data_IF_556029197725
#
_entry.id   IF_556029197725
#
_cell.length_a   1.000
_cell.length_b   1.000
_cell.length_c   1.000
_cell.angle_alpha   90.00
_cell.angle_beta   90.00
_cell.angle_gamma   90.00
#
_symmetry.space_group_name_H-M   'P 1'
#
loop_
_entity.id
_entity.type
_entity.pdbx_description
1 polymer ?
#
# COMPACT_ATOMS: atom_id res chain seq x y z
N UNK A 1 -7.40 19.70 48.00
CA UNK A 1 -8.55 19.05 47.13
C UNK A 1 -7.45 17.94 47.03
N UNK A 2 -8.37 16.81 47.53
CA UNK A 2 -8.34 15.50 47.19
C UNK A 2 -8.03 14.75 45.29
N UNK A 3 -6.87 14.56 45.54
CA UNK A 3 -6.75 14.07 43.64
C UNK A 3 -6.98 12.48 44.15
N UNK A 4 -8.86 12.52 43.44
CA UNK A 4 -9.76 11.40 43.55
C UNK A 4 -9.31 10.90 41.79
N UNK A 5 -8.88 10.03 41.80
CA UNK A 5 -8.36 9.81 40.20
C UNK A 5 -10.07 9.46 39.61
N UNK A 6 -9.29 9.33 37.94
CA UNK A 6 -10.56 10.24 37.35
C UNK A 6 -11.78 9.11 37.29
N UNK A 7 -11.30 7.55 37.40
CA UNK A 7 -12.39 6.25 38.21
C UNK A 7 -12.86 6.48 39.00
N UNK A 8 -12.38 7.28 39.89
CA UNK A 8 -12.89 7.49 41.44
C UNK A 8 -13.89 8.71 41.29
N UNK A 9 -13.57 9.75 40.69
CA UNK A 9 -14.63 10.77 40.40
C UNK A 9 -16.28 10.06 39.90
N UNK A 10 -15.43 9.60 38.98
CA UNK A 10 -16.78 8.66 37.94
C UNK A 10 -17.81 7.92 39.01
N UNK A 11 -16.96 7.34 39.39
CA UNK A 11 -17.48 6.24 40.63
C UNK A 11 -18.46 6.91 41.69
N UNK A 12 -18.13 7.76 42.11
CA UNK A 12 -18.42 9.06 43.45
C UNK A 12 -20.21 9.04 42.77
N UNK A 13 -19.71 9.78 41.50
CA UNK A 13 -20.91 10.83 40.65
C UNK A 13 -22.13 9.63 40.45
N UNK A 14 -21.60 8.38 40.06
CA UNK A 14 -22.92 7.62 39.00
C UNK A 14 -23.06 6.27 40.50
N UNK A 15 -22.79 6.54 41.45
CA UNK A 15 -22.88 5.68 42.61
C UNK A 15 -24.27 6.75 42.89
N UNK A 16 -23.45 8.24 43.24
CA UNK A 16 -24.48 8.76 44.26
C UNK A 16 -26.15 8.97 43.46
N UNK A 17 -26.08 9.53 41.98
CA UNK A 17 -27.23 9.08 40.81
C UNK A 17 -28.24 7.71 41.25
N UNK A 18 -27.26 6.56 41.16
CA UNK A 18 -27.64 5.10 41.04
C UNK A 18 -28.67 5.34 42.50
N UNK A 19 -27.84 5.54 43.34
CA UNK A 19 -28.68 5.31 45.29
C UNK A 19 -29.65 6.59 45.18
N UNK A 20 -29.72 8.02 44.85
CA UNK A 20 -30.62 8.51 44.39
C UNK A 20 -32.16 7.79 43.93
N UNK A 21 -31.92 6.70 43.24
CA UNK A 21 -32.66 6.23 42.23
C UNK A 21 -33.36 5.56 42.77
N UNK A 22 -32.64 4.93 43.95
CA UNK A 22 -32.81 3.47 44.40
C UNK A 22 -32.08 2.07 43.83
N UNK A 23 -31.57 2.18 42.74
CA UNK A 23 -30.69 1.21 41.76
C UNK A 23 -29.83 0.80 42.15
N UNK A 24 -28.94 1.20 43.02
CA UNK A 24 -27.64 0.99 43.13
C UNK A 24 -27.49 -0.78 43.65
N UNK A 25 -26.60 -1.34 43.28
CA UNK A 25 -26.22 -2.56 43.98
C UNK A 25 -24.80 -2.99 43.70
N UNK A 26 -24.09 -3.56 44.48
CA UNK A 26 -22.74 -4.28 44.26
C UNK A 26 -22.08 -5.04 43.07
N UNK A 27 -23.16 -5.71 42.41
CA UNK A 27 -23.16 -5.47 40.75
C UNK A 27 -22.24 -4.53 39.64
N UNK A 28 -23.25 -3.54 40.26
CA UNK A 28 -22.90 -2.47 39.63
C UNK A 28 -21.64 -1.85 39.55
N UNK A 29 -21.11 -1.88 40.53
CA UNK A 29 -19.77 -1.14 40.93
C UNK A 29 -18.68 -2.01 39.70
N UNK A 30 -18.78 -3.59 40.48
CA UNK A 30 -18.30 -4.57 39.52
C UNK A 30 -18.53 -4.40 37.62
N UNK A 31 -19.49 -3.99 37.41
CA UNK A 31 -19.34 -3.62 36.03
C UNK A 31 -19.22 -2.76 35.35
N UNK A 32 -17.98 -1.73 36.17
CA UNK A 32 -17.69 -0.11 35.83
C UNK A 32 -16.33 -0.55 35.07
N UNK A 33 -15.97 0.13 34.02
CA UNK A 33 -14.85 0.20 33.51
C UNK A 33 -13.42 0.50 34.29
N UNK A 34 -12.42 -0.57 34.47
CA UNK A 34 -11.37 -0.58 34.79
C UNK A 34 -10.25 -0.16 34.11
N UNK A 35 -10.60 0.23 32.86
CA UNK A 35 -9.49 1.12 31.70
C UNK A 35 -10.67 1.34 30.89
N UNK A 36 -9.85 2.32 29.65
CA UNK A 36 -10.64 2.91 28.85
C UNK A 36 -9.43 3.41 28.22
N UNK A 37 -9.79 3.60 26.52
CA UNK A 37 -8.94 4.43 25.83
C UNK A 37 -9.35 5.37 25.26
N UNK A 38 -8.55 6.76 25.25
CA UNK A 38 -8.74 7.63 25.62
C UNK A 38 -8.29 8.87 23.93
N UNK A 39 -9.20 9.01 23.14
CA UNK A 39 -9.01 9.70 21.43
C UNK A 39 -9.21 11.00 21.63
N UNK A 40 -8.17 11.87 21.84
CA UNK A 40 -8.46 13.46 21.93
C UNK A 40 -9.61 13.88 23.75
N UNK A 41 -10.82 14.17 22.64
CA UNK A 41 -11.94 14.73 23.50
C UNK A 41 -13.00 13.42 23.61
N UNK A 42 -12.66 12.22 23.31
CA UNK A 42 -13.41 11.33 23.48
C UNK A 42 -12.74 10.01 24.30
N UNK A 43 -13.51 9.54 25.11
CA UNK A 43 -13.52 8.36 25.80
C UNK A 43 -14.04 7.22 25.00
N UNK A 44 -13.35 5.57 24.96
CA UNK A 44 -14.13 4.34 24.62
C UNK A 44 -13.65 3.87 25.54
N UNK A 45 -14.95 3.34 26.04
CA UNK A 45 -14.90 2.20 26.33
C UNK A 45 -14.38 1.23 26.19
N UNK A 46 -13.88 0.00 26.80
CA UNK A 46 -14.28 -1.60 26.48
C UNK A 46 -15.84 -1.67 26.61
N UNK A 47 -16.02 -2.96 25.44
CA UNK A 47 -17.50 -3.54 25.59
C UNK A 47 -17.92 -3.98 26.59
N UNK A 48 -17.65 -4.57 27.59
CA UNK A 48 -17.80 -5.09 29.06
C UNK A 48 -18.76 -3.89 29.59
N UNK A 49 -17.68 -3.02 29.17
CA UNK A 49 -18.75 -1.62 30.44
C UNK A 49 -20.04 -1.33 30.63
N UNK A 50 -20.54 -1.13 31.65
CA UNK A 50 -22.16 -0.58 31.35
C UNK A 50 -22.89 -1.59 31.05
N UNK A 51 -22.96 -2.80 31.20
CA UNK A 51 -23.95 -3.56 30.64
C UNK A 51 -25.17 -4.08 31.93
N UNK A 52 -24.73 -3.78 33.52
CA UNK A 52 -26.14 -4.38 33.76
C UNK A 52 -27.14 -3.66 33.74
N UNK A 53 -28.17 -4.17 34.24
CA UNK A 53 -29.46 -3.40 33.61
C UNK A 53 -29.83 -2.56 33.90
N UNK A 54 -29.53 -1.88 35.07
CA UNK A 54 -29.78 -0.61 36.10
C UNK A 54 -29.51 0.43 35.55
N UNK A 55 -28.17 0.35 34.75
CA UNK A 55 -27.61 1.38 34.32
C UNK A 55 -27.95 1.57 32.92
N UNK A 56 -28.92 1.28 32.23
CA UNK A 56 -30.31 1.61 31.65
C UNK A 56 -31.64 2.84 32.32
N UNK A 57 -31.74 1.87 33.17
CA UNK A 57 -33.08 2.54 34.12
C UNK A 57 -32.38 3.83 34.68
N UNK A 58 -31.45 4.41 34.47
CA UNK A 58 -30.96 6.01 34.66
C UNK A 58 -31.42 6.51 33.46
N UNK A 59 -30.92 5.82 32.05
CA UNK A 59 -31.06 6.66 30.82
C UNK A 59 -30.30 7.75 30.32
N UNK A 60 -30.37 8.93 29.56
CA UNK A 60 -29.22 9.70 29.10
C UNK A 60 -28.75 10.38 30.20
N UNK A 61 -29.21 10.47 31.15
CA UNK A 61 -27.78 11.35 32.18
C UNK A 61 -27.31 10.82 32.23
N UNK A 62 -27.20 9.73 32.29
CA UNK A 62 -26.37 8.73 32.59
C UNK A 62 -24.76 9.52 31.89
N UNK A 63 -24.94 9.41 30.65
CA UNK A 63 -23.64 9.55 30.75
C UNK A 63 -23.36 11.11 30.11
N UNK A 64 -24.22 12.19 30.43
CA UNK A 64 -23.89 13.16 30.72
C UNK A 64 -23.34 13.54 32.04
N UNK A 65 -23.17 12.69 32.80
CA UNK A 65 -22.70 12.75 34.98
C UNK A 65 -21.07 11.91 34.43
N UNK A 66 -21.08 10.76 33.19
CA UNK A 66 -20.04 10.32 33.62
C UNK A 66 -18.79 10.65 32.49
N UNK A 67 -19.71 11.68 31.20
CA UNK A 67 -18.33 12.19 30.93
C UNK A 67 -17.93 13.60 32.00
N UNK A 68 -19.13 14.64 32.41
CA UNK A 68 -18.43 15.49 33.23
C UNK A 68 -17.93 14.80 34.48
N UNK A 69 -18.03 13.72 34.92
CA UNK A 69 -16.85 12.94 36.13
C UNK A 69 -15.60 13.10 35.95
N UNK A 70 -14.79 12.41 33.76
CA UNK A 70 -14.37 12.11 33.25
C UNK A 70 -13.42 13.80 32.87
N UNK A 71 -14.27 14.68 33.02
CA UNK A 71 -13.92 16.16 31.77
C UNK A 71 -13.80 15.67 30.16
N UNK A 72 -14.65 15.05 29.86
CA UNK A 72 -14.46 14.55 28.60
C UNK A 72 -15.95 15.13 28.04
N UNK A 73 -15.50 15.48 26.12
CA UNK A 73 -17.11 15.84 25.71
C UNK A 73 -17.84 14.65 25.17
N UNK A 74 -17.15 13.21 24.71
CA UNK A 74 -17.78 12.04 24.10
C UNK A 74 -17.48 11.01 24.93
N UNK A 75 -18.60 10.66 24.72
CA UNK A 75 -18.06 8.68 25.46
C UNK A 75 -18.65 7.72 24.30
N UNK A 76 -18.05 7.27 23.82
CA UNK A 76 -17.98 5.21 23.37
C UNK A 76 -18.12 4.55 23.51
N UNK A 77 -18.68 3.21 23.14
CA UNK A 77 -18.15 2.08 23.68
C UNK A 77 -18.15 0.90 22.74
N UNK A 78 -17.70 0.47 22.58
CA UNK A 78 -16.78 -0.66 21.86
C UNK A 78 -18.13 -1.68 21.47
N UNK A 79 -18.30 -2.07 20.29
CA UNK A 79 -19.40 -2.70 19.55
C UNK A 79 -18.83 -4.52 20.09
N UNK A 80 -19.54 -5.41 20.13
CA UNK A 80 -19.48 -6.76 20.13
C UNK A 80 -19.01 -7.19 18.29
N UNK A 81 -17.49 -7.04 17.91
CA UNK A 81 -17.32 -7.43 16.92
C UNK A 81 -18.60 -8.55 16.68
N UNK A 82 -18.95 -9.04 15.35
CA UNK A 82 -19.43 -9.97 15.35
C UNK A 82 -18.14 -10.96 14.77
N UNK A 83 -18.29 -12.18 14.50
CA UNK A 83 -17.32 -13.13 14.13
C UNK A 83 -17.84 -13.26 12.36
N UNK A 84 -17.46 -11.86 11.65
CA UNK A 84 -17.41 -11.29 10.48
C UNK A 84 -16.31 -10.81 9.82
N UNK A 85 -16.23 -10.87 8.28
CA UNK A 85 -14.30 -10.95 7.94
C UNK A 85 -13.93 -9.43 8.30
N UNK A 86 -14.98 -8.78 8.54
CA UNK A 86 -14.63 -7.06 7.95
C UNK A 86 -14.02 -6.98 9.84
N UNK A 87 -13.95 -7.11 10.41
CA UNK A 87 -13.51 -7.09 12.03
C UNK A 87 -13.36 -5.63 12.27
N UNK A 88 -13.99 -4.44 11.57
CA UNK A 88 -14.14 -2.93 11.99
C UNK A 88 -14.22 -2.87 13.30
N UNK A 89 -13.55 -2.54 14.30
CA UNK A 89 -14.05 -1.92 15.40
C UNK A 89 -15.08 -0.56 15.34
N UNK A 90 -16.19 -1.24 15.64
CA UNK A 90 -17.15 0.15 15.94
C UNK A 90 -17.83 0.15 17.05
N UNK A 91 -17.67 1.48 17.57
CA UNK A 91 -17.68 2.83 18.66
C UNK A 91 -19.54 3.16 18.70
N UNK A 92 -19.85 2.93 19.87
CA UNK A 92 -21.38 3.06 19.46
C UNK A 92 -21.19 4.29 20.17
N UNK A 93 -21.54 5.60 19.84
CA UNK A 93 -21.75 7.18 20.81
C UNK A 93 -22.69 7.07 21.93
N UNK A 94 -22.03 7.10 22.58
CA UNK A 94 -22.89 7.06 24.43
C UNK A 94 -23.20 8.70 24.35
N UNK A 95 -22.27 9.36 24.20
CA UNK A 95 -22.47 10.82 24.28
C UNK A 95 -22.24 11.42 23.57
N UNK A 96 -22.57 12.71 23.10
CA UNK A 96 -21.69 13.71 21.97
C UNK A 96 -22.46 13.43 20.59
N UNK A 97 -22.54 14.10 20.17
CA UNK A 97 -23.67 14.69 18.92
C UNK A 97 -23.03 14.21 17.65
N UNK A 98 -21.74 13.35 17.64
CA UNK A 98 -21.36 12.45 16.11
C UNK A 98 -20.09 12.00 17.43
N UNK A 99 -19.30 10.96 16.09
CA UNK A 99 -18.11 9.72 16.30
C UNK A 99 -16.50 10.83 16.10
N UNK A 100 -16.93 12.06 15.55
CA UNK A 100 -15.53 12.84 14.87
C UNK A 100 -14.47 13.47 16.14
N UNK A 101 -13.13 12.98 16.24
CA UNK A 101 -12.13 13.01 17.23
C UNK A 101 -10.98 13.41 16.57
N UNK A 102 -10.35 14.14 17.06
CA UNK A 102 -8.80 14.27 16.69
C UNK A 102 -7.58 13.77 17.32
N UNK A 103 -7.10 12.81 17.28
CA UNK A 103 -5.93 11.58 18.12
C UNK A 103 -4.75 11.95 17.07
N UNK A 104 -3.81 12.78 18.40
CA UNK A 104 -2.57 13.07 18.05
C UNK A 104 -1.37 12.24 18.39
N UNK A 105 -1.03 11.79 17.25
CA UNK A 105 0.20 10.65 17.92
C UNK A 105 1.53 10.90 18.28
N UNK A 106 2.45 10.32 18.67
CA UNK A 106 3.93 10.50 19.64
C UNK A 106 4.77 11.39 18.34
N UNK A 107 4.60 11.39 16.88
CA UNK A 107 5.09 12.21 15.83
C UNK A 107 4.69 12.72 15.85
N UNK A 108 3.79 13.76 16.18
CA UNK A 108 2.75 15.31 16.05
C UNK A 108 1.94 15.02 15.22
N UNK A 109 1.49 14.06 14.31
CA UNK A 109 0.57 13.90 13.30
C UNK A 109 -0.95 14.19 14.12
N UNK A 110 -1.90 15.12 13.43
CA UNK A 110 -3.10 15.16 13.78
C UNK A 110 -3.94 14.36 13.11
N UNK A 111 -4.58 12.97 13.28
CA UNK A 111 -5.21 12.10 12.70
C UNK A 111 -7.22 12.57 13.19
N UNK A 112 -7.89 13.02 12.52
CA UNK A 112 -9.45 13.74 12.36
C UNK A 112 -10.23 12.64 11.44
N UNK A 113 -10.52 11.48 12.58
CA UNK A 113 -11.42 10.54 11.90
C UNK A 113 -13.14 10.57 12.74
N UNK A 114 -13.72 9.84 12.27
CA UNK A 114 -14.96 9.44 12.99
C UNK A 114 -14.91 7.93 13.65
N UNK A 115 -14.64 8.18 14.75
CA UNK A 115 -14.33 6.56 15.78
C UNK A 115 -15.65 5.67 16.05
N UNK A 116 -16.85 6.30 15.55
CA UNK A 116 -17.76 5.01 15.55
C UNK A 116 -17.56 4.37 14.02
N UNK A 117 -16.76 4.54 12.76
CA UNK A 117 -16.53 4.22 11.36
C UNK A 117 -15.30 3.55 11.60
N UNK A 118 -14.31 4.23 11.83
CA UNK A 118 -12.98 4.00 11.63
C UNK A 118 -12.07 3.99 13.21
N UNK A 119 -10.78 3.33 13.52
CA UNK A 119 -10.29 3.21 14.50
C UNK A 119 -8.83 3.70 13.93
N UNK A 120 -7.94 4.19 14.97
CA UNK A 120 -6.73 4.58 14.49
C UNK A 120 -5.59 3.24 15.27
N UNK A 121 -5.38 2.82 14.04
CA UNK A 121 -4.02 1.70 14.65
C UNK A 121 -2.80 1.63 14.85
N UNK A 122 -2.72 2.18 16.16
CA UNK A 122 -0.98 2.00 16.81
C UNK A 122 -0.38 1.01 16.17
N UNK A 123 -0.41 0.06 15.94
CA UNK A 123 0.52 -0.85 15.71
C UNK A 123 1.42 -0.58 13.91
N UNK A 124 0.71 0.37 13.48
CA UNK A 124 1.28 1.08 12.24
C UNK A 124 2.51 2.33 12.34
N UNK A 125 2.49 2.84 13.85
CA UNK A 125 3.06 3.78 14.20
C UNK A 125 5.05 3.32 14.26
N UNK A 126 4.94 2.41 14.09
CA UNK A 126 6.69 1.64 13.46
C UNK A 126 6.83 1.81 12.35
N UNK A 127 6.16 1.98 11.36
CA UNK A 127 6.39 2.28 9.92
C UNK A 127 6.16 3.37 9.27
N UNK A 128 5.25 3.98 10.13
CA UNK A 128 4.87 5.80 9.59
C UNK A 128 6.18 6.27 10.58
N UNK A 129 7.15 5.70 11.19
CA UNK A 129 8.02 6.20 11.80
C UNK A 129 9.77 6.28 10.80
N UNK A 130 9.42 4.61 10.13
CA UNK A 130 10.30 4.53 9.20
C UNK A 130 10.49 5.16 8.11
N UNK A 131 9.39 5.67 7.29
CA UNK A 131 9.31 6.49 7.01
C UNK A 131 9.39 7.68 6.84
N UNK A 132 9.31 8.06 7.87
CA UNK A 132 9.63 9.49 8.51
C UNK A 132 10.95 9.95 8.25
N UNK A 133 11.50 8.34 8.51
CA UNK A 133 13.16 8.50 7.78
C UNK A 133 13.80 8.34 6.96
N UNK A 134 12.91 8.35 5.98
CA UNK A 134 14.05 7.85 4.75
C UNK A 134 13.67 8.79 4.11
N UNK A 135 14.95 9.53 2.64
CA UNK A 135 14.76 10.66 2.33
C UNK A 135 14.08 10.40 0.72
N UNK A 136 12.65 11.50 0.73
CA UNK A 136 12.44 11.37 -0.34
C UNK A 136 12.09 12.70 -1.02
N UNK A 137 13.63 13.60 -0.74
CA UNK A 137 13.49 14.94 -0.90
C UNK A 137 12.91 14.91 -2.45
N UNK A 138 12.15 15.87 -3.28
CA UNK A 138 12.32 16.09 -4.24
C UNK A 138 10.90 15.12 -5.19
N UNK A 139 10.73 13.83 -4.71
CA UNK A 139 10.25 12.78 -4.96
C UNK A 139 8.82 13.07 -5.08
N UNK A 140 8.12 12.56 -6.12
CA UNK A 140 6.64 12.11 -6.14
C UNK A 140 6.26 10.86 -5.61
N UNK A 141 5.64 11.03 -4.50
CA UNK A 141 4.92 9.53 -4.00
C UNK A 141 3.59 9.32 -4.49
N UNK A 142 3.20 8.02 -4.98
CA UNK A 142 2.15 7.36 -4.52
C UNK A 142 1.49 6.74 -3.78
N UNK A 143 0.43 6.64 -2.58
CA UNK A 143 0.05 6.14 -1.82
C UNK A 143 -1.07 5.06 -2.53
N UNK A 144 -1.51 3.88 -2.84
CA UNK A 144 -2.35 3.05 -3.52
C UNK A 144 -3.19 3.15 -2.30
N UNK A 145 -3.33 2.62 -1.21
CA UNK A 145 -4.31 2.87 0.08
C UNK A 145 -4.19 3.71 0.89
N UNK A 146 -4.50 4.53 1.13
CA UNK A 146 -4.43 5.66 1.65
C UNK A 146 -4.74 5.39 3.29
N UNK A 147 -5.83 4.85 3.28
CA UNK A 147 -6.53 4.78 4.63
C UNK A 147 -6.93 6.24 5.57
N UNK A 148 -6.47 6.24 6.77
CA UNK A 148 -6.54 7.61 7.51
C UNK A 148 -5.36 8.36 7.37
N UNK A 149 -4.60 7.75 6.32
CA UNK A 149 -3.24 8.61 5.85
C UNK A 149 -1.93 8.05 6.57
N UNK A 150 -2.32 6.71 7.34
CA UNK A 150 -0.66 6.55 7.87
C UNK A 150 0.31 6.50 7.22
N UNK A 151 0.17 6.35 5.70
CA UNK A 151 1.48 6.26 5.37
C UNK A 151 1.65 7.17 4.26
N UNK A 152 0.26 8.26 4.18
CA UNK A 152 0.56 9.63 3.42
C UNK A 152 1.40 10.20 4.06
N UNK A 153 1.05 10.62 5.27
CA UNK A 153 1.49 12.01 5.81
C UNK A 153 2.86 11.75 6.23
N UNK A 154 3.53 10.92 6.62
CA UNK A 154 5.07 10.52 6.92
C UNK A 154 5.53 11.16 5.75
N UNK A 155 5.60 10.96 4.36
CA UNK A 155 5.80 11.37 3.05
C UNK A 155 5.66 12.69 3.01
N UNK A 156 4.09 12.99 3.05
CA UNK A 156 4.40 14.58 2.69
C UNK A 156 4.39 15.38 3.88
N UNK A 157 5.17 15.30 5.44
CA UNK A 157 5.74 16.12 5.94
C UNK A 157 7.01 16.13 6.85
N UNK A 158 7.09 14.77 7.08
CA UNK A 158 8.99 14.48 7.30
C UNK A 158 9.87 13.94 6.43
N UNK A 159 9.69 12.78 5.15
CA UNK A 159 10.36 12.51 4.46
C UNK A 159 11.16 12.97 3.29
N UNK A 160 10.46 14.53 3.66
CA UNK A 160 10.42 15.50 2.32
C UNK A 160 10.09 15.73 0.69
N UNK A 161 9.46 14.40 0.86
CA UNK A 161 8.40 14.75 -0.82
C UNK A 161 7.87 15.44 -1.32
N UNK A 162 8.25 16.01 -2.17
CA UNK A 162 7.32 17.23 -3.59
C UNK A 162 6.10 17.05 -3.29
N UNK A 163 5.35 15.85 -3.83
CA UNK A 163 3.96 15.61 -3.63
C UNK A 163 3.60 14.36 -3.30
N UNK A 164 2.35 13.78 -2.75
CA UNK A 164 1.68 12.61 -2.21
C UNK A 164 0.31 12.92 -3.06
N UNK A 165 0.26 11.59 -3.88
CA UNK A 165 -0.94 11.52 -3.87
C UNK A 165 -1.49 10.12 -3.43
N UNK A 166 -2.80 10.20 -2.39
CA UNK A 166 -3.58 9.13 -2.16
C UNK A 166 -4.21 8.74 -2.28
N UNK A 167 -4.42 7.50 -2.30
CA UNK A 167 -6.12 6.61 -3.03
C UNK A 167 -6.27 6.15 -2.05
N UNK A 168 -7.75 6.26 -1.93
CA UNK A 168 -8.77 5.48 -1.26
C UNK A 168 -9.79 5.27 -1.75
N UNK A 169 -10.74 4.31 -1.40
CA UNK A 169 -12.10 3.77 -1.88
C UNK A 169 -12.97 3.97 -0.88
N UNK A 170 -12.78 3.93 0.52
CA UNK A 170 -13.81 3.96 1.46
C UNK A 170 -14.04 5.28 1.70
N UNK A 171 -15.25 5.63 1.66
CA UNK A 171 -16.11 7.90 1.66
C UNK A 171 -15.51 7.73 3.47
N UNK A 172 -15.75 6.71 4.22
CA UNK A 172 -15.67 7.13 5.72
C UNK A 172 -13.98 7.67 5.65
N UNK A 173 -12.98 6.64 5.08
CA UNK A 173 -11.51 7.43 5.00
C UNK A 173 -11.64 7.95 4.31
N UNK A 174 -11.90 8.58 3.20
CA UNK A 174 -11.86 10.13 2.33
C UNK A 174 -12.14 11.21 2.96
N UNK A 175 -13.32 10.92 3.76
CA UNK A 175 -13.95 12.42 4.40
C UNK A 175 -12.75 12.69 5.85
N UNK A 176 -11.89 11.10 6.16
CA UNK A 176 -11.50 11.53 7.52
C UNK A 176 -9.78 11.83 7.03
N UNK A 177 -9.42 11.57 5.68
CA UNK A 177 -8.23 11.93 5.42
C UNK A 177 -8.25 13.14 4.73
N UNK A 178 -9.47 13.26 4.34
CA UNK A 178 -9.70 15.12 3.61
C UNK A 178 -9.20 15.90 4.69
N UNK A 179 -9.79 15.49 6.21
CA UNK A 179 -10.06 16.79 7.39
C UNK A 179 -9.05 16.51 7.98
N UNK A 180 -7.82 15.25 8.03
CA UNK A 180 -6.71 15.07 8.61
C UNK A 180 -5.68 15.71 8.01
N UNK A 181 -5.85 15.65 6.20
CA UNK A 181 -4.66 16.63 5.36
C UNK A 181 -4.98 18.33 5.98
N UNK A 182 -5.91 18.48 6.35
CA UNK A 182 -6.21 20.33 6.41
C UNK A 182 -5.66 20.29 7.91
N UNK A 183 -5.79 19.55 8.87
CA UNK A 183 -5.43 19.07 10.10
C UNK A 183 -3.91 19.61 10.15
N UNK A 184 -3.61 18.58 9.65
CA UNK A 184 -2.18 19.38 9.40
C UNK A 184 -1.15 19.85 8.48
N UNK A 185 -2.21 20.96 7.60
CA UNK A 185 -1.81 21.74 6.86
C UNK A 185 -0.95 21.44 6.06
N UNK A 186 -1.07 20.14 4.91
CA UNK A 186 -0.66 19.21 4.10
C UNK A 186 -1.45 19.71 2.91
N UNK A 187 -2.72 20.31 2.32
CA UNK A 187 -3.52 20.17 1.71
C UNK A 187 -2.54 21.12 0.32
N UNK A 188 -1.83 21.52 -0.09
CA UNK A 188 -0.80 21.92 -1.06
C UNK A 188 0.03 20.69 -1.86
N UNK A 189 0.19 19.59 -0.48
CA UNK A 189 1.39 18.45 -0.75
C UNK A 189 0.65 17.58 -1.02
N UNK A 190 -1.03 17.39 -0.46
CA UNK A 190 -1.00 15.41 -0.74
C UNK A 190 -2.29 15.79 -1.84
N UNK A 191 -2.62 14.95 -2.56
CA UNK A 191 -3.72 15.21 -3.37
C UNK A 191 -4.46 13.55 -3.58
N UNK A 192 -6.15 13.66 -2.91
CA UNK A 192 -6.43 12.09 -2.31
C UNK A 192 -7.69 12.65 -3.99
N UNK A 193 -7.38 11.17 -4.48
CA UNK A 193 -7.76 10.19 -5.26
C UNK A 193 -9.24 9.54 -4.82
N UNK A 194 -10.74 9.89 -4.47
CA UNK A 194 -11.54 9.11 -4.23
C UNK A 194 -11.84 7.65 -5.28
N UNK A 195 -11.69 6.58 -4.59
CA UNK A 195 -12.40 5.49 -5.94
C UNK A 195 -11.04 3.93 -5.78
N UNK A 196 -11.05 3.22 -6.46
CA UNK A 196 -10.64 2.23 -6.54
C UNK A 196 -9.14 2.36 -7.03
N UNK A 197 -8.13 2.02 -6.67
CA UNK A 197 -6.81 2.52 -7.11
C UNK A 197 -5.98 1.90 -8.51
N UNK A 198 -6.91 0.58 -8.97
CA UNK A 198 -6.57 0.53 -10.64
C UNK A 198 -6.90 1.03 -11.35
N UNK A 199 -8.41 1.96 -10.81
CA UNK A 199 -8.83 2.64 -11.67
C UNK A 199 -8.12 4.23 -11.46
N UNK A 200 -7.92 4.44 -10.70
CA UNK A 200 -7.96 6.22 -9.85
C UNK A 200 -6.40 6.61 -10.13
N UNK A 201 -5.45 5.38 -10.07
CA UNK A 201 -4.38 5.80 -9.72
C UNK A 201 -3.40 6.51 -10.81
N UNK A 202 -2.36 7.75 -10.36
CA UNK A 202 -1.93 8.24 -11.83
C UNK A 202 -0.85 7.28 -12.05
N UNK A 203 -1.00 7.07 -13.31
CA UNK A 203 0.10 6.96 -13.83
C UNK A 203 1.02 7.12 -15.00
N UNK A 204 2.50 6.74 -14.09
CA UNK A 204 3.61 7.25 -14.75
C UNK A 204 4.70 8.63 -14.23
N UNK A 205 3.90 9.18 -12.84
CA UNK A 205 3.99 10.10 -12.95
C UNK A 205 5.25 9.79 -11.39
N UNK A 206 5.01 8.82 -10.65
CA UNK A 206 5.86 8.53 -9.33
C UNK A 206 7.58 8.36 -9.21
N UNK A 207 7.84 9.00 -8.44
CA UNK A 207 9.27 8.38 -8.01
C UNK A 207 9.34 7.39 -6.96
N UNK A 208 8.44 7.00 -6.22
CA UNK A 208 8.25 6.26 -5.18
C UNK A 208 6.62 6.10 -5.02
N UNK A 209 6.42 4.10 -4.99
CA UNK A 209 4.69 4.21 -4.38
C UNK A 209 4.87 3.29 -3.62
N UNK A 210 4.12 2.84 -2.54
CA UNK A 210 3.32 2.85 -1.44
C UNK A 210 2.37 2.28 -1.27
N UNK A 211 2.24 0.70 -1.25
CA UNK A 211 0.96 -0.37 -1.44
C UNK A 211 0.65 -0.80 0.32
N UNK A 212 -0.44 -0.44 1.12
CA UNK A 212 -0.34 -1.33 2.29
C UNK A 212 -2.03 -1.77 2.20
N UNK A 213 -2.06 -3.02 1.69
CA UNK A 213 -3.15 -3.84 1.84
C UNK A 213 -3.03 -5.31 2.82
N UNK A 214 -3.91 -5.43 3.62
CA UNK A 214 -3.60 -6.60 4.31
C UNK A 214 -5.49 -7.57 4.33
N UNK A 215 -5.15 -8.95 3.98
CA UNK A 215 -4.19 -9.84 4.15
C UNK A 215 -3.10 -9.81 2.39
N UNK A 216 -3.43 -8.88 1.51
CA UNK A 216 -2.60 -8.91 0.26
C UNK A 216 -2.78 -7.64 -0.50
N UNK A 217 -1.53 -7.91 -0.85
CA UNK A 217 -2.07 -6.40 -1.52
C UNK A 217 -1.23 -6.85 -3.38
N UNK A 218 -1.05 -8.31 -3.41
CA UNK A 218 -0.71 -8.58 -4.92
C UNK A 218 -1.89 -8.30 -5.90
N UNK A 219 -3.16 -7.95 -6.04
CA UNK A 219 -3.82 -7.54 -7.29
C UNK A 219 -3.48 -5.97 -7.42
N UNK A 220 -2.87 -5.37 -7.03
CA UNK A 220 -2.54 -4.12 -6.74
C UNK A 220 -0.60 -3.80 -7.57
N UNK A 221 -0.18 -5.04 -7.36
CA UNK A 221 1.41 -4.63 -8.19
C UNK A 221 1.78 -3.71 -9.29
N UNK A 222 1.08 -4.74 -10.20
CA UNK A 222 0.75 -4.08 -11.77
C UNK A 222 0.00 -2.38 -11.47
N UNK A 223 -0.65 -2.29 -11.04
CA UNK A 223 -0.76 -0.61 -11.17
C UNK A 223 0.13 -0.08 -10.40
N UNK A 224 1.04 -0.62 -8.97
CA UNK A 224 2.09 0.34 -8.66
C UNK A 224 2.73 0.39 -9.66
N UNK A 225 3.63 -0.71 -10.13
CA UNK A 225 4.62 -0.58 -11.47
C UNK A 225 3.94 0.31 -12.56
N UNK A 226 2.43 0.68 -13.01
CA UNK A 226 2.24 1.29 -13.53
C UNK A 226 2.56 2.72 -13.35
N UNK A 227 1.96 3.36 -12.13
CA UNK A 227 2.34 4.79 -11.12
C UNK A 227 3.25 5.13 -11.53
N UNK A 228 5.06 4.28 -11.37
CA UNK A 228 6.08 4.58 -11.82
C UNK A 228 6.63 6.04 -13.14
N UNK A 229 7.28 6.39 -12.89
CA UNK A 229 8.01 7.12 -14.04
C UNK A 229 8.62 5.80 -14.54
N UNK A 230 8.99 6.64 -15.96
CA UNK A 230 9.22 5.46 -17.16
C UNK A 230 10.98 5.24 -16.69
N UNK A 231 11.32 6.16 -15.94
CA UNK A 231 13.03 5.57 -15.49
C UNK A 231 13.17 4.72 -14.72
N UNK A 232 12.17 4.01 -14.17
CA UNK A 232 12.01 3.33 -12.61
C UNK A 232 11.77 4.23 -11.60
N UNK A 233 11.98 3.50 -9.98
CA UNK A 233 12.07 4.17 -9.37
C UNK A 233 11.60 3.36 -7.49
N UNK A 234 11.20 3.54 -6.81
CA UNK A 234 10.81 2.76 -5.48
C UNK A 234 9.68 2.16 -5.32
N UNK A 235 9.44 0.65 -5.10
CA UNK A 235 7.90 0.11 -4.21
C UNK A 235 8.44 0.04 -3.10
N UNK A 236 7.49 0.28 -2.56
CA UNK A 236 7.27 0.09 -1.00
C UNK A 236 6.09 -1.07 -1.12
N UNK A 237 5.97 -2.12 -0.57
CA UNK A 237 5.01 -3.24 -0.76
C UNK A 237 4.77 -3.95 0.78
N UNK A 238 3.67 -3.80 1.34
CA UNK A 238 3.30 -4.28 2.64
C UNK A 238 2.24 -5.32 2.41
N UNK A 239 2.27 -6.71 2.81
CA UNK A 239 1.55 -8.09 2.70
C UNK A 239 1.36 -8.55 4.00
N UNK A 240 0.40 -9.39 4.35
CA UNK A 240 0.77 -10.80 5.22
C UNK A 240 1.12 -11.97 4.81
N UNK A 241 2.32 -12.61 5.19
CA UNK A 241 2.60 -13.49 4.68
C UNK A 241 2.63 -15.24 5.30
N UNK A 242 2.07 -16.05 4.92
CA UNK A 242 1.60 -17.06 5.74
C UNK A 242 3.12 -17.92 5.94
N UNK A 243 2.78 -17.71 7.57
CA UNK A 243 3.90 -18.93 7.76
C UNK A 243 4.30 -20.00 7.58
N UNK A 244 3.10 -21.26 7.20
CA UNK A 244 3.19 -22.30 7.00
C UNK A 244 3.22 -22.85 5.72
N UNK A 245 2.98 -21.60 4.66
CA UNK A 245 2.49 -21.83 3.64
C UNK A 245 3.86 -22.82 2.73
N UNK A 246 4.90 -22.40 3.15
CA UNK A 246 6.24 -23.19 2.82
C UNK A 246 7.14 -24.66 3.25
N UNK A 247 5.65 -24.67 3.94
CA UNK A 247 6.22 -26.30 4.96
C UNK A 247 5.72 -27.42 3.35
N UNK A 248 4.63 -26.96 2.67
CA UNK A 248 3.90 -27.69 1.97
C UNK A 248 4.28 -27.83 0.51
N UNK A 249 5.20 -26.76 0.03
CA UNK A 249 5.80 -26.50 -1.37
C UNK A 249 7.36 -26.60 -1.20
N UNK A 250 7.27 -27.87 -1.27
CA UNK A 250 9.11 -28.11 -1.84
C UNK A 250 8.47 -27.84 -3.41
N UNK A 251 9.85 -27.64 -4.07
CA UNK A 251 9.50 -27.14 -5.46
C UNK A 251 9.59 -28.52 -5.82
N UNK A 252 8.38 -29.10 -6.60
CA UNK A 252 8.52 -30.04 -7.80
C UNK A 252 9.13 -29.58 -9.09
N UNK A 253 10.19 -30.53 -8.86
CA UNK A 253 11.46 -29.90 -10.11
C UNK A 253 10.85 -29.97 -11.34
N UNK A 254 10.86 -28.65 -12.01
CA UNK A 254 9.98 -28.12 -13.48
C UNK A 254 10.48 -29.58 -14.09
N UNK A 255 9.54 -30.44 -15.05
CA UNK A 255 10.15 -31.02 -15.57
C UNK A 255 10.30 -30.26 -17.02
N UNK A 256 11.43 -30.54 -17.49
CA UNK A 256 11.07 -29.42 -19.10
C UNK A 256 10.30 -29.91 -19.80
N UNK A 257 9.74 -28.96 -20.22
CA UNK A 257 8.25 -28.75 -21.14
C UNK A 257 9.08 -29.12 -22.44
N UNK A 258 8.93 -30.24 -23.15
CA UNK A 258 9.85 -30.26 -24.34
C UNK A 258 8.58 -29.56 -25.58
N UNK A 259 9.11 -28.29 -25.51
CA UNK A 259 8.63 -27.67 -26.45
C UNK A 259 9.45 -27.91 -27.93
N UNK A 260 8.18 -28.82 -28.62
CA UNK A 260 8.76 -28.80 -30.05
C UNK A 260 9.38 -28.09 -30.96
N UNK A 261 10.09 -27.84 -31.50
CA UNK A 261 11.16 -26.90 -32.51
C UNK A 261 10.42 -26.96 -33.89
N UNK A 262 9.10 -26.75 -34.26
CA UNK A 262 9.08 -26.54 -35.76
C UNK A 262 9.76 -25.80 -36.25
N UNK A 263 10.93 -26.14 -37.29
CA UNK A 263 11.77 -25.54 -37.89
C UNK A 263 11.15 -24.39 -38.88
N UNK A 264 11.02 -22.93 -38.30
CA UNK A 264 10.84 -21.72 -39.37
C UNK A 264 11.67 -21.93 -40.80
N UNK A 265 11.04 -21.93 -41.78
CA UNK A 265 11.74 -21.74 -42.87
C UNK A 265 11.68 -19.99 -43.17
N UNK A 266 13.16 -20.24 -43.25
CA UNK A 266 14.39 -19.19 -43.88
C UNK A 266 13.44 -18.33 -45.20
N UNK A 267 12.60 -17.83 -44.81
CA UNK A 267 12.26 -16.80 -46.27
C UNK A 267 13.71 -15.52 -46.68
N UNK A 268 13.92 -16.43 -47.34
CA UNK A 268 14.96 -15.42 -48.74
C UNK A 268 14.28 -14.91 -49.52
N UNK A 269 14.42 -13.21 -49.23
CA UNK A 269 13.90 -12.48 -50.46
C UNK A 269 14.60 -12.73 -51.80
N UNK A 270 14.38 -12.69 -53.06
CA UNK A 270 14.64 -13.06 -54.06
C UNK A 270 16.11 -11.77 -54.63
N UNK A 271 16.64 -11.43 -54.04
CA UNK A 271 17.91 -10.22 -54.29
C UNK A 271 18.70 -9.90 -52.68
N UNK A 272 19.13 -11.48 -51.97
CA UNK A 272 19.85 -11.65 -51.29
C UNK A 272 20.91 -10.01 -50.48
N UNK A 273 19.55 -9.38 -50.03
CA UNK A 273 19.63 -8.74 -49.02
C UNK A 273 19.58 -8.90 -47.21
N UNK A 274 20.33 -9.49 -46.64
CA UNK A 274 19.94 -9.54 -45.49
C UNK A 274 19.15 -8.06 -44.45
N UNK A 275 18.24 -8.07 -43.91
CA UNK A 275 17.14 -7.20 -43.34
C UNK A 275 17.63 -7.67 -42.13
N UNK A 276 18.52 -6.62 -41.33
CA UNK A 276 18.64 -6.73 -40.20
C UNK A 276 17.34 -6.65 -38.74
N UNK A 277 16.75 -7.90 -39.00
CA UNK A 277 15.34 -8.34 -38.23
C UNK A 277 15.64 -7.51 -36.63
N UNK A 278 14.71 -6.42 -36.55
CA UNK A 278 13.90 -6.07 -35.22
C UNK A 278 14.24 -7.12 -34.55
N UNK A 279 14.50 -7.64 -33.31
CA UNK A 279 14.37 -8.13 -32.14
C UNK A 279 13.38 -8.04 -31.94
N UNK A 280 12.43 -9.14 -31.32
CA UNK A 280 11.13 -8.42 -30.48
C UNK A 280 11.55 -8.08 -29.17
N UNK A 281 10.33 -7.42 -28.26
CA UNK A 281 10.96 -7.31 -26.78
C UNK A 281 11.05 -8.70 -26.10
N UNK A 282 10.33 -9.61 -26.51
CA UNK A 282 10.36 -11.02 -25.61
C UNK A 282 11.52 -11.53 -26.01
N UNK A 283 12.25 -11.61 -26.98
CA UNK A 283 13.49 -12.08 -27.36
C UNK A 283 14.70 -11.23 -26.90
N UNK A 284 14.52 -9.92 -26.35
CA UNK A 284 15.30 -8.75 -25.92
C UNK A 284 15.35 -8.94 -24.27
N UNK A 285 14.25 -9.26 -23.91
CA UNK A 285 14.13 -9.94 -22.26
C UNK A 285 14.73 -10.93 -21.78
N UNK A 286 14.34 -12.31 -22.92
CA UNK A 286 15.52 -13.39 -22.59
C UNK A 286 16.86 -13.49 -22.84
N UNK A 287 17.30 -12.71 -23.73
CA UNK A 287 18.49 -12.39 -24.12
C UNK A 287 19.26 -11.32 -22.77
N UNK A 288 18.44 -10.49 -21.92
CA UNK A 288 18.78 -10.13 -21.03
C UNK A 288 19.10 -11.14 -20.05
N UNK A 289 18.07 -11.72 -19.26
CA UNK A 289 17.59 -12.98 -19.03
C UNK A 289 18.87 -14.05 -18.74
N UNK A 290 19.02 -14.28 -20.08
CA UNK A 290 20.25 -15.26 -19.72
C UNK A 290 21.74 -14.45 -19.72
N UNK A 291 22.20 -13.39 -19.81
CA UNK A 291 23.25 -12.47 -19.44
C UNK A 291 23.21 -12.16 -18.19
N UNK A 292 22.22 -11.71 -17.39
CA UNK A 292 22.09 -11.24 -15.95
C UNK A 292 20.48 -11.41 -15.26
N UNK A 293 20.99 -11.82 -13.81
CA UNK A 293 19.58 -11.90 -13.54
C UNK A 293 19.11 -10.29 -13.49
N UNK A 294 17.64 -10.48 -13.85
CA UNK A 294 17.20 -9.47 -14.05
C UNK A 294 16.40 -8.75 -12.43
N UNK A 295 16.31 -9.94 -11.59
CA UNK A 295 15.26 -9.30 -10.54
C UNK A 295 16.36 -10.06 -9.38
N UNK A 296 17.09 -9.53 -8.32
CA UNK A 296 17.93 -9.59 -7.77
C UNK A 296 17.82 -8.77 -6.12
N UNK A 297 18.75 -9.69 -5.27
CA UNK A 297 18.73 -8.74 -3.99
C UNK A 297 20.09 -7.57 -4.11
N UNK A 298 20.10 -6.86 -3.20
CA UNK A 298 21.24 -5.81 -3.02
C UNK A 298 21.69 -6.76 -2.36
N UNK A 299 23.35 -6.43 -2.57
CA UNK A 299 24.46 -7.25 -1.98
C UNK A 299 25.10 -7.10 -0.33
N UNK A 300 24.69 -5.81 0.09
CA UNK A 300 24.69 -5.88 1.65
C UNK A 300 23.72 -6.74 2.26
N UNK A 301 22.74 -6.53 1.65
CA UNK A 301 21.22 -7.04 2.53
C UNK A 301 21.46 -8.30 2.21
N UNK A 302 22.15 -9.27 1.11
CA UNK A 302 22.45 -10.40 0.89
C UNK A 302 23.52 -10.76 1.57
N UNK A 303 24.77 -10.16 1.87
CA UNK A 303 25.81 -10.39 2.50
C UNK A 303 25.56 -10.76 3.93
N UNK A 304 24.71 -9.86 4.95
CA UNK A 304 23.70 -9.35 6.25
C UNK A 304 22.97 -10.47 6.66
N UNK A 305 21.48 -9.42 6.51
CA UNK A 305 20.73 -10.39 7.47
C UNK A 305 19.66 -10.94 6.68
N UNK A 306 19.59 -11.27 5.81
CA UNK A 306 18.76 -11.65 4.25
C UNK A 306 19.00 -13.28 4.76
N UNK A 307 20.39 -13.62 4.65
CA UNK A 307 20.43 -15.14 5.53
C UNK A 307 20.24 -16.17 6.93
N UNK A 308 19.72 -14.83 7.56
CA UNK A 308 19.11 -14.45 9.04
C UNK A 308 17.27 -14.08 8.70
N UNK A 309 16.91 -14.06 7.63
CA UNK A 309 14.99 -14.35 7.45
C UNK A 309 14.47 -15.70 7.23
N UNK A 310 13.60 -15.49 7.71
CA UNK A 310 12.48 -16.91 7.51
C UNK A 310 12.51 -16.88 5.91
N UNK A 311 12.41 -18.64 5.82
CA UNK A 311 12.25 -18.84 4.43
C UNK A 311 10.95 -18.29 3.59
N UNK A 312 9.79 -18.02 4.11
CA UNK A 312 8.72 -17.56 3.76
C UNK A 312 9.14 -16.24 3.29
N UNK A 313 9.54 -15.31 4.17
CA UNK A 313 9.71 -13.97 4.19
C UNK A 313 10.61 -13.55 2.50
N UNK A 314 12.06 -14.48 2.35
CA UNK A 314 12.56 -14.15 1.25
C UNK A 314 12.02 -14.83 -0.15
N UNK A 315 11.46 -15.96 0.36
CA UNK A 315 10.46 -16.24 -0.86
C UNK A 315 9.37 -15.44 -1.43
N UNK A 316 8.96 -14.61 -0.63
CA UNK A 316 7.61 -13.79 -1.03
C UNK A 316 8.43 -12.53 -1.58
N UNK A 317 9.49 -12.01 -1.07
CA UNK A 317 10.66 -10.85 -1.39
C UNK A 317 10.96 -11.16 -2.92
N UNK A 318 11.75 -12.29 -3.03
CA UNK A 318 11.62 -12.51 -4.29
C UNK A 318 10.81 -12.86 -5.46
N UNK A 319 9.84 -13.89 -5.49
CA UNK A 319 8.62 -13.94 -6.08
C UNK A 319 8.59 -12.24 -6.43
N UNK A 320 8.15 -11.41 -5.66
CA UNK A 320 6.95 -10.10 -5.49
C UNK A 320 8.60 -8.92 -6.74
N UNK A 321 9.43 -9.14 -6.32
CA UNK A 321 10.43 -8.62 -7.62
C UNK A 321 10.33 -9.34 -8.70
N UNK A 322 10.84 -10.30 -8.82
CA UNK A 322 10.45 -11.35 -10.13
C UNK A 322 8.69 -10.74 -10.95
N UNK A 323 7.99 -10.77 -10.15
CA UNK A 323 6.53 -10.38 -10.47
C UNK A 323 6.45 -8.64 -11.38
N UNK A 324 7.31 -8.14 -10.35
CA UNK A 324 7.11 -6.60 -10.92
C UNK A 324 8.29 -6.02 -11.90
N UNK A 325 9.13 -6.79 -11.90
CA UNK A 325 10.45 -6.86 -12.72
C UNK A 325 9.83 -7.33 -14.62
N UNK A 326 8.89 -8.62 -14.28
CA UNK A 326 7.66 -9.08 -15.44
C UNK A 326 7.01 -8.30 -15.86
N UNK A 327 6.17 -7.39 -14.90
CA UNK A 327 5.01 -6.01 -15.25
C UNK A 327 5.88 -4.99 -15.33
N UNK A 328 6.68 -4.60 -15.26
CA UNK A 328 7.41 -3.41 -15.59
C UNK A 328 7.81 -3.60 -17.15
N UNK A 329 8.52 -4.73 -17.12
CA UNK A 329 9.21 -5.16 -18.98
C UNK A 329 8.05 -5.42 -19.78
N UNK A 330 6.61 -5.94 -19.50
CA UNK A 330 5.60 -6.10 -20.33
C UNK A 330 4.76 -4.53 -20.21
N UNK A 331 4.58 -3.58 -19.60
CA UNK A 331 3.85 -2.76 -19.48
C UNK A 331 4.30 -1.52 -20.11
N UNK A 332 5.46 -1.33 -19.85
CA UNK A 332 6.48 -0.16 -20.50
C UNK A 332 7.46 -0.52 -21.44
N UNK A 333 7.22 0.83 -22.80
CA UNK A 333 7.38 -0.06 -23.87
C UNK A 333 8.76 1.25 -24.73
N UNK A 334 9.54 1.54 -23.51
CA UNK A 334 11.00 1.60 -23.39
C UNK A 334 11.94 1.16 -24.02
N UNK A 335 12.92 1.95 -25.00
CA UNK A 335 14.00 0.93 -25.03
C UNK A 335 14.88 0.14 -24.06
N UNK A 336 14.65 -0.17 -23.13
CA UNK A 336 15.11 -0.54 -22.09
C UNK A 336 14.50 -1.78 -21.52
N UNK A 337 15.09 -2.61 -21.10
CA UNK A 337 15.10 -3.47 -19.88
C UNK A 337 14.99 -3.57 -18.55
N UNK A 338 14.00 -3.35 -17.80
CA UNK A 338 13.55 -2.96 -16.80
C UNK A 338 14.43 -4.03 -15.64
N UNK A 339 14.97 -3.75 -14.41
CA UNK A 339 15.57 -4.49 -13.58
C UNK A 339 14.61 -4.13 -11.91
N UNK A 340 14.72 -5.06 -12.05
CA UNK A 340 14.24 -4.81 -10.17
C UNK A 340 14.94 -5.43 -9.39
N UNK A 341 15.37 -5.05 -8.02
CA UNK A 341 16.32 -5.20 -6.91
C UNK A 341 15.47 -5.07 -5.45
N UNK A 342 15.24 -6.00 -4.73
CA UNK A 342 15.24 -6.03 -3.63
C UNK A 342 16.10 -5.45 -2.64
N UNK A 343 16.31 -4.09 -1.86
CA UNK A 343 16.93 -3.43 -1.17
C UNK A 343 16.84 -3.41 0.04
N UNK A 344 15.29 -4.19 0.97
CA UNK A 344 14.99 -4.39 1.74
C UNK A 344 13.90 -5.24 2.45
N UNK A 345 13.69 -5.61 3.47
CA UNK A 345 12.98 -6.48 3.81
C UNK A 345 12.51 -6.04 5.28
N UNK A 346 11.66 -5.74 6.15
CA UNK A 346 10.78 -5.32 6.86
C UNK A 346 9.52 -6.38 7.39
N UNK A 347 10.21 -6.93 9.08
CA UNK A 347 8.93 -7.61 9.65
C UNK A 347 8.19 -6.67 10.35
N UNK A 348 6.83 -6.55 10.37
CA UNK A 348 6.23 -5.73 11.34
C UNK A 348 5.44 -7.28 11.87
N UNK A 349 6.18 -7.76 13.67
CA UNK A 349 5.15 -8.06 14.55
C UNK A 349 4.05 -7.18 15.60
N UNK A 350 2.65 -6.95 14.74
CA UNK A 350 1.93 -6.82 15.61
C UNK A 350 2.02 -7.42 17.28
N UNK A 351 1.30 -6.72 17.94
CA UNK A 351 0.99 -7.74 19.37
C UNK A 351 0.34 -8.54 19.48
N UNK A 352 -0.89 -8.67 18.85
CA UNK A 352 -1.79 -9.28 18.25
C UNK A 352 -2.04 -10.11 17.25
N UNK A 353 -0.75 -10.15 16.64
CA UNK A 353 -0.26 -11.06 14.98
C UNK A 353 -0.93 -12.55 15.54
N UNK A 354 -1.65 -12.57 14.54
CA UNK A 354 -1.72 -14.10 14.20
C UNK A 354 -0.79 -15.08 14.33
N UNK A 355 -0.52 -16.02 14.98
CA UNK A 355 0.55 -17.32 14.65
C UNK A 355 1.11 -17.17 13.65
N UNK A 356 0.35 -17.51 12.71
CA UNK A 356 0.10 -17.75 11.14
C UNK A 356 0.90 -17.03 10.14
N UNK A 357 0.71 -15.86 10.11
CA UNK A 357 1.52 -14.66 9.22
C UNK A 357 2.18 -13.49 9.75
N UNK A 358 3.07 -13.24 9.02
CA UNK A 358 3.92 -12.22 9.36
C UNK A 358 3.37 -10.79 8.30
N UNK A 359 3.39 -10.13 9.49
CA UNK A 359 3.26 -8.75 8.03
C UNK A 359 4.45 -8.07 7.72
N UNK A 360 4.97 -7.71 6.69
CA UNK A 360 6.04 -7.88 5.65
C UNK A 360 5.99 -6.01 5.24
N UNK A 361 6.97 -5.86 4.88
CA UNK A 361 7.29 -4.19 4.05
C UNK A 361 9.01 -4.69 3.15
N UNK A 362 8.55 -4.83 1.78
CA UNK A 362 9.33 -5.11 0.91
C UNK A 362 9.27 -4.04 0.17
N UNK A 363 10.64 -3.64 0.46
CA UNK A 363 11.37 -2.33 -0.50
C UNK A 363 12.09 -2.48 -1.61
N UNK A 364 11.85 -2.63 -2.95
CA UNK A 364 11.92 -2.47 -4.23
C UNK A 364 12.52 -1.22 -5.10
N UNK A 365 13.58 -1.61 -5.52
CA UNK A 365 14.32 -0.60 -6.66
C UNK A 365 14.40 -0.74 -7.97
N UNK A 366 14.17 -0.10 -8.66
CA UNK A 366 13.71 -0.01 -10.10
C UNK A 366 14.60 0.44 -10.96
N UNK A 367 14.85 -0.23 -11.84
CA UNK A 367 16.22 0.79 -12.95
C UNK A 367 16.17 0.30 -14.57
N UNK A 368 16.46 1.01 -15.30
CA UNK A 368 16.59 0.37 -16.75
C UNK A 368 17.88 -0.06 -17.15
N UNK A 369 17.94 -0.70 -17.92
CA UNK A 369 19.18 -1.54 -18.49
C UNK A 369 18.72 -0.93 -19.71
N UNK A 370 20.80 -0.27 -20.37
CA UNK A 370 20.55 0.18 -21.96
C UNK A 370 21.29 -1.21 -22.64
N UNK A 371 20.88 -1.57 -23.53
CA UNK A 371 21.63 -2.43 -24.69
C UNK A 371 23.11 -1.32 -25.17
N UNK A 372 24.29 -1.68 -24.37
CA UNK A 372 25.21 -1.06 -25.23
C UNK A 372 25.46 -0.95 -26.18
N UNK A 373 24.85 -0.20 -26.83
CA UNK A 373 24.85 -0.25 -28.69
C UNK A 373 26.51 -0.33 -28.77
N UNK A 374 26.37 -1.60 -29.41
CA UNK A 374 27.85 -1.79 -30.37
C UNK A 374 28.25 -0.75 -31.18
N UNK A 375 29.06 0.05 -30.74
CA UNK A 375 29.73 1.59 -31.86
C UNK A 375 30.49 0.08 -32.89
N UNK A 376 30.11 0.05 -33.93
CA UNK A 376 30.79 -0.21 -34.85
C UNK A 376 32.15 0.43 -34.71
N UNK A 377 33.23 0.00 -34.82
CA UNK A 377 34.21 0.98 -34.75
C UNK A 377 34.71 0.45 -35.93
N UNK A 378 34.60 1.12 -37.14
CA UNK A 378 35.04 1.11 -38.18
C UNK A 378 36.20 2.19 -37.80
N UNK A 379 37.24 2.04 -37.86
CA UNK A 379 38.46 3.04 -37.94
C UNK A 379 37.98 3.49 -39.96
N UNK A 380 38.10 4.71 -39.77
CA UNK A 380 38.89 5.48 -40.52
C UNK A 380 38.87 6.72 -39.79
N UNK A 381 40.22 7.72 -40.03
CA UNK A 381 40.98 7.71 -41.24
C UNK A 381 40.81 9.08 -41.15
N UNK A 382 41.76 10.02 -40.59
CA UNK A 382 42.52 11.27 -40.58
C UNK A 382 41.49 12.79 -40.99
N UNK A 383 41.84 13.91 -40.37
CA UNK A 383 40.74 14.48 -40.40
C UNK A 383 40.82 16.26 -41.86
N UNK A 384 39.61 16.38 -42.03
CA UNK A 384 39.46 17.38 -43.07
C UNK A 384 38.57 18.36 -42.64
N UNK A 385 39.43 19.65 -42.18
CA UNK A 385 38.55 20.82 -42.33
C UNK A 385 37.86 21.32 -43.75
N UNK A 386 36.63 22.04 -43.14
CA UNK A 386 35.74 22.65 -44.39
C UNK A 386 34.44 23.34 -43.55
N UNK A 387 34.56 24.63 -44.09
CA UNK A 387 33.95 25.50 -43.12
C UNK A 387 32.92 25.91 -43.93
N UNK A 388 31.49 26.52 -43.27
CA UNK A 388 30.24 27.47 -43.92
C UNK A 388 29.27 26.70 -45.15
N UNK A 389 28.11 26.85 -45.17
CA UNK A 389 26.92 27.57 -44.72
C UNK A 389 25.47 27.57 -44.89
N UNK A 390 24.72 27.84 -44.10
CA UNK A 390 23.52 27.66 -44.42
C UNK A 390 22.30 27.43 -45.49
N UNK A 391 21.03 27.23 -45.27
CA UNK A 391 19.83 27.45 -45.87
C UNK A 391 19.85 25.67 -47.03
N UNK A 392 18.27 25.36 -46.57
CA UNK A 392 17.47 24.22 -46.88
C UNK A 392 16.70 23.65 -46.49
N UNK A 393 15.52 23.89 -46.53
CA UNK A 393 14.13 23.06 -46.01
C UNK A 393 13.97 21.76 -45.97
N UNK A 394 13.07 21.18 -45.11
CA UNK A 394 12.35 19.91 -45.51
C UNK A 394 11.35 19.55 -45.02
N UNK A 395 10.30 19.14 -46.21
CA UNK A 395 8.94 19.14 -45.79
C UNK A 395 8.27 17.86 -44.90
N UNK A 396 7.53 18.47 -43.80
CA UNK A 396 6.48 17.41 -43.29
C UNK A 396 5.62 16.51 -43.53
N UNK A 397 5.46 15.44 -43.57
CA UNK A 397 4.46 14.52 -43.59
C UNK A 397 3.97 13.87 -42.53
N UNK A 398 2.58 13.66 -42.24
CA UNK A 398 1.96 13.38 -41.11
C UNK A 398 1.62 12.25 -40.28
N UNK A 399 2.08 11.85 -38.98
CA UNK A 399 2.42 11.04 -38.45
C UNK A 399 1.34 10.54 -37.19
N UNK A 400 -0.38 11.88 -37.26
CA UNK A 400 -0.80 12.00 -36.30
C UNK A 400 -2.00 10.81 -36.61
N UNK A 401 -2.27 10.30 -37.27
CA UNK A 401 -3.87 9.23 -37.26
C UNK A 401 -3.63 8.09 -37.07
N UNK A 402 -2.06 7.29 -36.59
CA UNK A 402 -2.29 5.85 -36.42
C UNK A 402 -2.01 5.31 -34.95
N UNK A 403 -1.86 6.97 -33.72
CA UNK A 403 -2.01 6.11 -32.48
C UNK A 403 -3.30 6.25 -31.67
N UNK A 404 -4.44 6.61 -32.35
CA UNK A 404 -5.51 6.10 -31.37
C UNK A 404 -6.16 5.29 -31.66
N UNK A 405 -6.17 4.21 -32.51
CA UNK A 405 -6.79 2.89 -33.26
C UNK A 405 -5.98 2.16 -32.33
N UNK A 406 -4.89 2.11 -32.09
CA UNK A 406 -3.97 0.95 -31.40
C UNK A 406 -4.19 0.97 -29.70
N UNK A 407 -4.53 2.18 -29.29
CA UNK A 407 -4.86 2.72 -27.46
C UNK A 407 -5.94 2.10 -27.30
N UNK A 408 -7.00 2.11 -28.05
CA UNK A 408 -8.54 1.29 -27.74
C UNK A 408 -8.51 -0.30 -28.33
N UNK A 409 -8.09 -1.02 -29.35
CA UNK A 409 -7.87 -2.34 -29.15
C UNK A 409 -6.84 -3.33 -27.81
N UNK A 410 -5.75 -2.08 -27.26
CA UNK A 410 -4.94 -2.96 -26.27
C UNK A 410 -5.87 -2.87 -24.84
N UNK A 411 -6.88 -1.49 -24.99
CA UNK A 411 -7.35 -1.27 -23.36
C UNK A 411 -8.32 -2.88 -23.46
N UNK A 412 -8.99 -3.15 -24.53
CA UNK A 412 -10.39 -4.34 -24.62
C UNK A 412 -9.50 -5.45 -24.62
N UNK A 413 -8.48 -5.67 -24.91
CA UNK A 413 -7.23 -7.45 -24.47
C UNK A 413 -7.11 -6.88 -23.25
N UNK A 414 -7.18 -6.26 -22.38
CA UNK A 414 -6.42 -5.74 -20.88
C UNK A 414 -7.47 -6.21 -20.16
N UNK A 415 -8.80 -5.15 -20.79
CA UNK A 415 -9.85 -5.93 -19.39
C UNK A 415 -10.24 -7.21 -19.50
N UNK A 416 -9.92 -8.27 -20.87
CA UNK A 416 -9.90 -9.54 -20.97
C UNK A 416 -8.89 -10.06 -20.08
N UNK A 417 -7.57 -9.66 -19.80
CA UNK A 417 -6.86 -10.29 -19.05
C UNK A 417 -7.09 -10.18 -17.51
N UNK A 418 -7.77 -8.84 -17.27
CA UNK A 418 -8.13 -8.98 -16.01
C UNK A 418 -9.29 -9.64 -15.06
N UNK A 419 -10.44 -9.73 -16.48
CA UNK A 419 -11.42 -10.67 -16.27
C UNK A 419 -10.93 -12.29 -15.80
N UNK A 420 -10.01 -12.21 -16.68
CA UNK A 420 -9.27 -13.85 -16.66
C UNK A 420 -8.45 -14.25 -15.48
N UNK A 421 -7.97 -12.94 -15.11
CA UNK A 421 -7.11 -13.30 -13.84
C UNK A 421 -8.10 -13.29 -12.37
N UNK A 422 -9.44 -12.09 -12.65
CA UNK A 422 -10.17 -12.21 -11.51
C UNK A 422 -11.33 -14.17 -11.29
N UNK A 423 -11.30 -14.20 -12.58
CA UNK A 423 -12.28 -15.53 -12.85
C UNK A 423 -11.07 -16.60 -12.15
N UNK A 424 -10.01 -17.03 -12.16
CA UNK A 424 -9.09 -17.91 -11.51
C UNK A 424 -8.75 -17.47 -10.19
N UNK A 425 -8.52 -15.91 -9.31
CA UNK A 425 -8.65 -15.70 -8.03
C UNK A 425 -10.27 -16.20 -7.30
N UNK A 426 -11.11 -15.95 -8.30
CA UNK A 426 -12.50 -16.51 -7.87
C UNK A 426 -12.45 -17.75 -7.58
N UNK A 427 -12.02 -18.73 -8.65
CA UNK A 427 -12.02 -20.34 -8.63
C UNK A 427 -11.16 -20.75 -7.60
N UNK A 428 -10.05 -20.44 -7.30
CA UNK A 428 -9.20 -20.58 -5.88
C UNK A 428 -10.03 -20.61 -4.53
N UNK A 429 -10.91 -19.19 -4.29
CA UNK A 429 -11.24 -19.53 -3.02
C UNK A 429 -12.57 -20.45 -2.88
N UNK A 430 -12.93 -20.97 -3.66
CA UNK A 430 -14.48 -21.78 -4.35
C UNK A 430 -13.74 -23.45 -3.89
N UNK A 431 -12.27 -23.68 -3.76
CA UNK A 431 -11.62 -24.75 -3.87
C UNK A 431 -11.28 -24.62 -2.70
N UNK A 432 -11.31 -23.66 -1.36
CA UNK A 432 -10.92 -24.10 -0.06
C UNK A 432 -12.18 -23.19 0.86
N UNK A 433 -13.12 -23.57 0.86
CA UNK A 433 -14.27 -23.07 1.98
C UNK A 433 -13.44 -23.84 2.74
N UNK A 434 -13.45 -22.59 3.83
CA UNK A 434 -13.12 -22.23 5.47
C UNK A 434 -14.01 -22.90 5.67
#
# INVERSE_FOLDING_TARGET
>A
MSLSSSFGAMLEEVRRRALELGLWNDDMQRDLPKKWEKHGNMIVFPQTAFQHNNWRLIGRELWEIVARALSIERLGRKRLIANDEERTPHVDVLYGGHGWIEHSDESGFRFVYDASKKVFEIWRQKEMARISQTDAHGEVVVNLMAGLGYFTFPWAAKSGAKHVHAVEWDDDAVEALIRTTTANGLDDKVSIHHGEARKMAPVGIADRVYIALLPSSQPFWMTACKCLRDKGGWLHIQEAVDVKRERAEKPEAAKPAASEEKPEKTKTDVNGNTKKGNRTRSKLILSFRKAAKLSKVEKELEEGRWKMMEPHVRGFALDLAEKCCRYMNNIKTQDGIYWVEVRNVVVIKPRTASRTSDIIVVDLFTGIAQEKRRRSQHRLGTPSTVVEDEDGQVEGQNDEERAPRRRRNWEEEILKQIEEEDRIAAQETEKHPK
#
